data_IF_746356168315
#
_entry.id   IF_746356168315
#
_cell.length_a   1.000
_cell.length_b   1.000
_cell.length_c   1.000
_cell.angle_alpha   90.00
_cell.angle_beta   90.00
_cell.angle_gamma   90.00
#
_symmetry.space_group_name_H-M   'P 1'
#
loop_
_entity.id
_entity.type
_entity.pdbx_description
1 polymer ?
#
# COMPACT_ATOMS: atom_id res chain seq x y z
N UNK A 1 -10.42 -15.83 -39.84
CA UNK A 1 -10.21 -16.62 -40.70
C UNK A 1 -11.44 -17.51 -41.04
N UNK A 2 -11.16 -16.78 -42.42
CA UNK A 2 -12.97 -17.21 -43.07
C UNK A 2 -13.02 -18.67 -43.30
N UNK A 3 -14.00 -19.32 -42.34
CA UNK A 3 -14.53 -21.19 -42.22
C UNK A 3 -15.25 -21.71 -43.41
N UNK A 4 -15.83 -22.34 -44.22
CA UNK A 4 -17.34 -22.49 -44.48
C UNK A 4 -17.04 -24.00 -43.81
N UNK A 5 -18.38 -23.62 -43.58
CA UNK A 5 -18.96 -24.83 -42.81
C UNK A 5 -20.22 -25.55 -43.57
N UNK A 6 -20.14 -26.48 -43.48
CA UNK A 6 -21.70 -27.26 -44.42
C UNK A 6 -22.10 -27.78 -42.97
N UNK A 7 -23.83 -27.37 -42.64
CA UNK A 7 -24.47 -27.99 -41.75
C UNK A 7 -25.08 -28.81 -42.07
N UNK A 8 -25.53 -30.08 -41.98
CA UNK A 8 -26.64 -30.76 -42.42
C UNK A 8 -28.04 -31.18 -41.03
N UNK A 9 -29.02 -30.83 -41.87
CA UNK A 9 -30.58 -30.80 -40.94
C UNK A 9 -31.15 -31.93 -42.25
N UNK A 10 -32.37 -32.65 -41.57
CA UNK A 10 -32.89 -33.44 -41.75
C UNK A 10 -33.54 -34.02 -42.97
N UNK A 11 -33.75 -32.78 -43.75
CA UNK A 11 -33.96 -33.04 -45.52
C UNK A 11 -33.10 -31.73 -46.35
N UNK A 12 -31.74 -31.49 -46.31
CA UNK A 12 -31.02 -31.07 -46.79
C UNK A 12 -29.78 -30.73 -46.33
N UNK A 13 -28.64 -30.13 -46.91
CA UNK A 13 -27.38 -29.72 -46.64
C UNK A 13 -27.11 -28.25 -47.06
N UNK A 14 -26.91 -27.33 -46.10
CA UNK A 14 -26.58 -25.92 -46.34
C UNK A 14 -25.44 -25.82 -45.81
N UNK A 15 -24.61 -24.66 -46.70
CA UNK A 15 -22.58 -24.39 -46.81
C UNK A 15 -22.66 -22.87 -46.43
N UNK A 16 -22.45 -22.81 -45.36
CA UNK A 16 -22.42 -20.84 -44.60
C UNK A 16 -20.76 -21.39 -44.17
N UNK A 17 -20.26 -19.92 -44.57
CA UNK A 17 -18.72 -19.12 -45.08
C UNK A 17 -19.07 -18.64 -43.56
N UNK A 18 -18.58 -19.00 -42.19
CA UNK A 18 -18.51 -17.70 -41.11
C UNK A 18 -16.85 -17.27 -40.91
N UNK A 19 -16.55 -16.24 -40.59
CA UNK A 19 -15.23 -15.74 -40.42
C UNK A 19 -15.57 -16.01 -39.09
N UNK A 20 -14.09 -15.94 -38.32
CA UNK A 20 -13.77 -15.69 -36.77
C UNK A 20 -12.26 -15.31 -36.57
N UNK A 21 -12.53 -14.21 -35.46
CA UNK A 21 -13.36 -14.53 -34.52
C UNK A 21 -14.41 -13.79 -34.58
N UNK A 22 -15.52 -14.34 -34.34
CA UNK A 22 -17.51 -13.99 -34.21
C UNK A 22 -17.36 -12.72 -33.43
N UNK A 23 -17.42 -11.57 -33.97
CA UNK A 23 -18.25 -10.24 -33.08
C UNK A 23 -19.48 -10.02 -32.75
N UNK A 24 -20.36 -10.59 -33.43
CA UNK A 24 -22.08 -11.03 -33.66
C UNK A 24 -22.78 -11.99 -32.31
N UNK A 25 -23.95 -11.89 -32.18
CA UNK A 25 -24.15 -12.93 -31.33
C UNK A 25 -24.90 -14.09 -32.47
N UNK A 26 -24.85 -15.48 -31.82
CA UNK A 26 -25.29 -16.85 -32.49
C UNK A 26 -26.89 -16.69 -33.26
N UNK A 27 -27.31 -16.14 -32.43
CA UNK A 27 -28.96 -16.11 -33.15
C UNK A 27 -28.94 -15.38 -34.36
N UNK A 28 -28.05 -13.62 -34.38
CA UNK A 28 -27.98 -13.18 -35.53
C UNK A 28 -27.68 -13.75 -36.91
N UNK A 29 -26.27 -14.59 -36.37
CA UNK A 29 -25.98 -15.31 -37.60
C UNK A 29 -26.66 -16.89 -38.28
N UNK A 30 -27.53 -17.22 -37.17
CA UNK A 30 -28.69 -17.94 -37.76
C UNK A 30 -29.67 -17.29 -38.51
N UNK A 31 -29.98 -16.40 -38.21
CA UNK A 31 -30.66 -15.31 -39.19
C UNK A 31 -30.61 -15.13 -40.36
N UNK A 32 -29.61 -14.80 -40.23
CA UNK A 32 -28.62 -14.77 -41.09
C UNK A 32 -28.55 -15.33 -42.71
N UNK A 33 -27.94 -16.86 -41.73
CA UNK A 33 -28.04 -17.75 -42.17
C UNK A 33 -29.49 -18.45 -42.87
N UNK A 34 -30.47 -18.19 -42.08
CA UNK A 34 -31.95 -18.54 -42.30
C UNK A 34 -32.44 -17.60 -43.65
N UNK A 35 -32.03 -16.58 -44.06
CA UNK A 35 -32.87 -14.96 -44.61
C UNK A 35 -31.77 -15.45 -46.01
N UNK A 36 -30.70 -16.12 -46.03
CA UNK A 36 -29.68 -16.34 -47.10
C UNK A 36 -30.17 -17.38 -47.83
N UNK A 37 -30.82 -18.58 -47.09
CA UNK A 37 -30.84 -19.82 -48.01
C UNK A 37 -32.49 -20.48 -47.46
N UNK A 38 -33.17 -19.08 -47.18
CA UNK A 38 -34.95 -19.37 -47.56
C UNK A 38 -35.14 -20.91 -46.67
N UNK A 39 -35.07 -21.02 -45.40
CA UNK A 39 -35.29 -22.14 -45.18
C UNK A 39 -37.11 -22.04 -44.51
N UNK A 40 -37.78 -22.95 -43.83
CA UNK A 40 -38.89 -23.03 -42.67
C UNK A 40 -38.28 -22.30 -41.82
N UNK A 41 -39.52 -21.66 -41.16
CA UNK A 41 -38.99 -21.09 -39.37
C UNK A 41 -38.94 -22.64 -38.60
N UNK A 42 -39.38 -23.94 -39.16
CA UNK A 42 -39.25 -25.10 -37.71
C UNK A 42 -37.87 -25.54 -38.01
N UNK A 43 -37.02 -25.20 -38.77
CA UNK A 43 -35.54 -25.87 -38.92
C UNK A 43 -34.36 -24.56 -37.66
N UNK A 44 -35.18 -23.95 -37.42
CA UNK A 44 -34.43 -22.81 -36.97
C UNK A 44 -33.82 -23.54 -35.64
N UNK A 45 -33.81 -24.12 -34.98
CA UNK A 45 -33.29 -24.58 -33.38
C UNK A 45 -32.74 -25.74 -33.57
N UNK A 46 -32.86 -26.53 -34.47
CA UNK A 46 -32.02 -27.76 -35.12
C UNK A 46 -30.78 -27.21 -35.95
N UNK A 47 -30.64 -25.68 -36.12
CA UNK A 47 -30.05 -25.42 -36.90
C UNK A 47 -29.08 -24.12 -36.02
N UNK A 48 -29.66 -23.90 -34.76
CA UNK A 48 -28.66 -23.35 -34.22
C UNK A 48 -28.18 -24.04 -32.84
N UNK A 49 -28.47 -25.25 -32.12
CA UNK A 49 -28.07 -26.07 -31.64
C UNK A 49 -26.91 -26.60 -32.85
N UNK A 50 -26.88 -26.86 -34.02
CA UNK A 50 -26.11 -27.21 -34.67
C UNK A 50 -24.65 -26.25 -35.02
N UNK A 51 -25.17 -24.88 -34.94
CA UNK A 51 -23.80 -24.02 -35.04
C UNK A 51 -23.17 -23.45 -33.64
N UNK A 52 -24.40 -23.72 -32.49
CA UNK A 52 -23.66 -23.94 -31.44
C UNK A 52 -22.40 -24.48 -30.93
N UNK A 53 -22.81 -25.78 -31.76
CA UNK A 53 -21.79 -27.03 -30.80
C UNK A 53 -20.89 -26.98 -32.53
N UNK A 54 -21.01 -26.71 -33.39
CA UNK A 54 -20.00 -26.24 -34.32
C UNK A 54 -18.49 -25.12 -34.01
N UNK A 55 -19.24 -23.90 -33.12
CA UNK A 55 -18.58 -22.93 -33.02
C UNK A 55 -17.73 -23.62 -31.31
N UNK A 56 -18.41 -23.92 -30.52
CA UNK A 56 -17.99 -24.59 -29.09
C UNK A 56 -16.55 -25.66 -29.60
N UNK A 57 -17.23 -26.39 -30.77
CA UNK A 57 -15.73 -27.60 -31.18
C UNK A 57 -15.11 -26.84 -31.65
N UNK A 58 -14.58 -25.92 -32.31
CA UNK A 58 -14.02 -25.25 -33.17
C UNK A 58 -13.02 -23.80 -32.20
N UNK A 59 -13.92 -23.33 -31.46
CA UNK A 59 -13.58 -22.50 -30.39
C UNK A 59 -12.71 -23.23 -29.37
N UNK A 60 -13.03 -24.64 -28.78
CA UNK A 60 -12.32 -25.49 -28.63
C UNK A 60 -11.43 -26.17 -29.07
N UNK A 61 -11.19 -26.20 -30.35
CA UNK A 61 -9.73 -27.13 -31.47
C UNK A 61 -8.82 -25.81 -31.70
N UNK A 62 -9.47 -24.55 -32.00
CA UNK A 62 -8.71 -23.37 -31.81
C UNK A 62 -7.71 -23.36 -30.29
N UNK A 63 -9.12 -23.11 -29.39
CA UNK A 63 -8.21 -23.13 -27.35
C UNK A 63 -7.05 -24.03 -27.64
N UNK A 64 -6.95 -25.52 -27.85
CA UNK A 64 -6.10 -26.32 -27.69
C UNK A 64 -4.82 -26.53 -28.67
N UNK A 65 -5.31 -25.70 -30.14
CA UNK A 65 -3.97 -25.28 -31.02
C UNK A 65 -3.03 -24.23 -30.00
N UNK A 66 -3.61 -23.10 -29.62
CA UNK A 66 -2.97 -22.08 -29.41
C UNK A 66 -2.55 -22.13 -27.98
N UNK A 67 -2.96 -23.79 -27.10
CA UNK A 67 -2.62 -23.78 -25.96
C UNK A 67 -1.32 -24.71 -26.35
N UNK A 68 -1.64 -25.49 -27.08
CA UNK A 68 -0.31 -26.45 -27.38
C UNK A 68 0.46 -25.73 -28.47
N UNK A 69 0.50 -24.71 -29.14
CA UNK A 69 1.53 -23.54 -29.58
C UNK A 69 2.10 -22.86 -28.60
N UNK A 70 1.33 -22.38 -27.45
CA UNK A 70 2.19 -22.12 -26.25
C UNK A 70 3.23 -22.74 -25.64
N UNK A 71 2.65 -23.63 -25.38
CA UNK A 71 3.13 -24.90 -24.42
C UNK A 71 4.36 -25.37 -25.82
N UNK A 72 4.63 -25.55 -26.24
CA UNK A 72 5.71 -26.51 -27.50
C UNK A 72 6.50 -25.07 -27.79
N UNK A 73 6.22 -23.38 -27.47
CA UNK A 73 6.91 -22.74 -27.26
C UNK A 73 7.72 -22.25 -26.00
N UNK A 74 7.10 -22.65 -25.06
CA UNK A 74 7.78 -22.95 -23.53
C UNK A 74 8.84 -24.15 -23.62
N UNK A 75 8.58 -24.89 -24.07
CA UNK A 75 9.03 -26.54 -24.19
C UNK A 75 10.43 -26.33 -24.93
N UNK A 76 10.27 -25.17 -26.46
CA UNK A 76 11.74 -25.17 -27.13
C UNK A 76 12.46 -24.52 -26.25
N UNK A 77 12.29 -23.69 -25.08
CA UNK A 77 13.48 -22.37 -24.28
C UNK A 77 13.19 -23.27 -23.06
N UNK A 78 14.32 -24.09 -23.30
CA UNK A 78 15.15 -24.72 -22.12
C UNK A 78 15.76 -23.54 -20.95
N UNK A 79 15.00 -22.38 -21.13
CA UNK A 79 15.50 -21.76 -20.02
C UNK A 79 14.50 -21.15 -19.00
N UNK A 80 13.95 -21.24 -18.09
CA UNK A 80 12.48 -21.00 -17.43
C UNK A 80 13.26 -19.61 -16.49
N UNK A 81 14.34 -19.58 -16.87
CA UNK A 81 14.47 -17.88 -16.23
C UNK A 81 14.25 -16.86 -16.85
N UNK A 82 14.38 -17.61 -18.16
CA UNK A 82 14.26 -16.25 -18.98
C UNK A 82 12.12 -16.06 -19.61
N UNK A 83 11.46 -16.90 -19.46
CA UNK A 83 10.39 -17.29 -19.06
C UNK A 83 9.56 -16.52 -18.43
N UNK A 84 10.53 -16.96 -16.61
CA UNK A 84 10.21 -16.00 -15.45
C UNK A 84 10.40 -14.57 -15.49
N UNK A 85 11.64 -13.92 -16.09
CA UNK A 85 11.66 -12.60 -16.49
C UNK A 85 10.82 -12.07 -17.53
N UNK A 86 10.51 -12.61 -18.22
CA UNK A 86 9.56 -12.48 -19.89
C UNK A 86 8.21 -11.99 -18.86
N UNK A 87 7.74 -13.19 -17.69
CA UNK A 87 6.20 -12.64 -17.42
C UNK A 87 6.28 -11.69 -15.91
N UNK A 88 7.49 -11.15 -15.43
CA UNK A 88 7.71 -10.78 -14.77
C UNK A 88 7.78 -9.04 -15.27
N UNK A 89 8.10 -9.04 -16.51
CA UNK A 89 8.22 -7.12 -16.85
C UNK A 89 6.66 -7.13 -17.65
N UNK A 90 6.01 -8.66 -18.32
CA UNK A 90 5.10 -8.20 -19.10
C UNK A 90 4.00 -7.80 -17.46
N UNK A 91 4.30 -8.64 -16.66
CA UNK A 91 3.62 -8.44 -15.41
C UNK A 91 3.25 -6.79 -14.33
N UNK A 92 4.97 -6.81 -14.63
CA UNK A 92 5.09 -5.27 -14.19
C UNK A 92 4.67 -4.47 -14.88
N UNK A 93 4.84 -4.52 -16.22
CA UNK A 93 3.93 -3.21 -17.21
C UNK A 93 2.83 -3.13 -16.95
N UNK A 94 1.92 -4.41 -16.92
CA UNK A 94 0.69 -4.54 -16.85
C UNK A 94 0.06 -3.77 -15.52
N UNK A 95 0.63 -4.32 -14.27
CA UNK A 95 0.34 -3.86 -13.18
C UNK A 95 1.16 -2.51 -12.54
N UNK A 96 2.02 -1.84 -13.76
CA UNK A 96 2.61 -0.30 -13.47
C UNK A 96 1.34 0.20 -14.28
N UNK A 97 0.69 0.17 -15.20
CA UNK A 97 -0.56 1.30 -15.87
C UNK A 97 -1.59 0.73 -15.13
N UNK A 98 -2.17 0.36 -14.31
CA UNK A 98 -3.30 -0.12 -13.58
C UNK A 98 -3.33 -0.50 -12.46
N UNK A 99 -2.10 -0.09 -11.71
CA UNK A 99 -1.73 0.19 -10.39
C UNK A 99 -2.17 1.40 -10.34
N UNK A 100 -2.99 1.70 -9.33
CA UNK A 100 -2.85 3.14 -8.65
C UNK A 100 -1.43 4.04 -8.53
N UNK A 101 -0.89 5.25 -8.91
CA UNK A 101 0.27 5.61 -8.60
C UNK A 101 -0.17 6.35 -7.53
N UNK A 102 -0.42 5.71 -6.54
CA UNK A 102 0.25 6.06 -5.30
C UNK A 102 1.59 6.23 -5.50
N UNK A 103 2.29 7.30 -5.49
CA UNK A 103 3.64 7.60 -5.83
C UNK A 103 3.84 6.70 -4.06
N UNK A 104 5.21 6.32 -4.36
CA UNK A 104 5.42 5.37 -2.92
C UNK A 104 5.42 6.17 -1.85
N UNK A 105 4.14 5.94 -1.08
CA UNK A 105 3.96 6.38 0.38
C UNK A 105 5.03 7.30 0.98
N UNK A 106 5.07 8.31 1.21
CA UNK A 106 6.19 9.45 1.84
C UNK A 106 7.24 8.40 3.07
N UNK A 107 6.32 7.89 3.70
CA UNK A 107 6.54 6.52 4.34
C UNK A 107 7.41 5.76 4.22
N UNK A 108 7.47 4.82 2.73
CA UNK A 108 8.20 4.03 2.26
C UNK A 108 9.24 4.65 1.72
N UNK A 109 9.20 5.50 1.05
CA UNK A 109 10.10 6.72 0.49
C UNK A 109 11.72 6.80 1.77
N UNK A 110 10.86 7.32 2.84
CA UNK A 110 11.95 7.59 4.00
C UNK A 110 12.12 5.72 4.34
N UNK A 111 11.60 5.13 4.54
CA UNK A 111 12.43 3.75 5.00
C UNK A 111 13.07 3.14 4.40
N UNK A 112 13.24 3.11 2.68
CA UNK A 112 13.95 2.51 1.83
C UNK A 112 15.13 3.57 2.02
N UNK A 113 14.99 4.78 2.29
CA UNK A 113 16.47 5.94 2.05
C UNK A 113 17.26 5.84 3.58
N UNK A 114 16.26 5.67 4.68
CA UNK A 114 16.80 5.59 6.01
C UNK A 114 17.65 3.91 5.64
N UNK A 115 16.94 2.49 5.16
CA UNK A 115 17.66 1.69 5.64
C UNK A 115 18.58 1.50 4.19
N UNK A 116 19.03 2.32 3.05
CA UNK A 116 20.12 2.57 1.96
C UNK A 116 21.59 2.92 2.79
N UNK A 117 21.17 4.03 3.64
CA UNK A 117 21.84 5.09 4.79
C UNK A 117 22.70 3.88 5.62
N UNK A 118 22.03 3.22 6.25
CA UNK A 118 22.38 2.87 7.41
C UNK A 118 22.93 1.49 7.12
N UNK A 119 22.75 0.69 5.94
CA UNK A 119 23.60 -0.18 5.24
C UNK A 119 25.17 0.25 4.25
N UNK A 120 24.77 1.49 3.90
CA UNK A 120 26.18 2.27 3.04
C UNK A 120 27.46 2.49 3.90
N UNK A 121 26.91 2.28 5.40
CA UNK A 121 28.03 2.26 6.47
C UNK A 121 28.50 3.94 6.60
N UNK A 122 28.57 4.97 5.58
CA UNK A 122 29.12 6.28 5.66
C UNK A 122 28.57 7.32 6.66
N UNK A 123 27.24 7.02 6.53
CA UNK A 123 26.47 8.42 7.40
C UNK A 123 25.59 7.91 8.69
N UNK A 124 26.02 6.34 9.20
CA UNK A 124 25.45 5.90 10.37
C UNK A 124 25.70 6.04 11.95
N UNK A 125 27.51 6.83 11.73
CA UNK A 125 28.07 7.56 12.57
C UNK A 125 26.99 9.08 12.95
N UNK A 126 26.68 9.68 12.14
CA UNK A 126 26.20 10.80 11.92
C UNK A 126 24.63 10.93 12.56
N UNK A 127 23.80 9.64 12.19
CA UNK A 127 23.05 9.37 12.30
C UNK A 127 22.82 9.35 13.90
N UNK A 128 23.20 8.47 14.60
CA UNK A 128 23.38 8.08 15.19
C UNK A 128 23.83 9.26 16.73
N UNK A 129 24.71 10.22 16.21
CA UNK A 129 25.03 11.05 17.03
C UNK A 129 23.91 12.30 17.08
N UNK A 130 22.99 12.31 15.80
CA UNK A 130 21.73 13.24 16.00
C UNK A 130 20.96 12.41 16.82
N UNK A 131 20.63 11.25 17.04
CA UNK A 131 19.33 10.69 17.30
C UNK A 131 20.20 10.57 19.31
N UNK A 132 21.37 10.61 18.93
CA UNK A 132 22.11 10.53 20.48
C UNK A 132 21.41 12.04 20.82
N UNK A 133 21.55 12.93 20.27
CA UNK A 133 21.50 14.65 20.42
C UNK A 133 20.03 14.54 21.05
N UNK A 134 19.12 14.12 19.97
CA UNK A 134 17.63 14.26 20.22
C UNK A 134 16.90 13.91 21.51
N UNK A 135 17.60 12.58 22.01
CA UNK A 135 17.37 12.15 23.06
C UNK A 135 17.88 12.09 24.29
N UNK A 136 18.80 12.71 23.84
CA UNK A 136 19.46 13.95 25.12
C UNK A 136 18.57 14.68 25.60
N UNK A 137 18.14 16.00 24.42
CA UNK A 137 16.92 17.01 24.86
C UNK A 137 16.06 16.41 25.43
N UNK A 138 15.28 15.06 24.86
CA UNK A 138 14.29 15.37 25.59
C UNK A 138 14.30 14.92 27.04
N UNK A 139 15.39 13.65 27.45
CA UNK A 139 15.91 13.83 28.59
C UNK A 139 16.12 14.99 29.81
N UNK A 140 16.58 15.99 29.28
CA UNK A 140 16.82 16.91 29.86
C UNK A 140 15.33 17.25 30.24
N UNK A 141 14.69 17.61 29.29
CA UNK A 141 13.30 18.18 29.42
C UNK A 141 12.15 17.22 30.34
N UNK A 142 12.70 15.80 30.14
CA UNK A 142 11.50 15.06 31.13
C UNK A 142 12.43 15.57 32.87
N UNK A 143 14.12 15.72 33.09
CA UNK A 143 14.22 16.12 34.32
C UNK A 143 13.98 17.24 34.94
N UNK A 144 13.68 18.69 33.93
CA UNK A 144 13.08 19.65 34.46
C UNK A 144 11.54 19.67 34.54
N UNK A 145 10.75 18.95 33.91
CA UNK A 145 9.60 18.62 34.48
C UNK A 145 9.57 17.69 36.00
N UNK A 146 10.34 16.81 36.28
CA UNK A 146 10.41 16.33 37.08
C UNK A 146 10.87 16.84 38.37
N UNK A 147 12.11 17.94 38.18
CA UNK A 147 12.51 19.18 39.33
C UNK A 147 11.34 20.01 39.20
N UNK A 148 10.26 20.54 38.91
CA UNK A 148 9.42 20.99 38.63
C UNK A 148 8.71 20.60 39.52
N UNK A 149 8.12 19.42 39.25
CA UNK A 149 7.07 18.77 40.07
C UNK A 149 7.49 18.19 41.45
N UNK A 150 8.83 18.15 41.85
CA UNK A 150 9.09 17.94 43.39
C UNK A 150 9.32 19.22 43.69
N UNK A 151 9.91 20.07 42.61
CA UNK A 151 9.74 21.52 43.95
C UNK A 151 8.00 21.95 44.10
N UNK A 152 7.32 21.46 43.50
CA UNK A 152 5.39 22.03 43.63
C UNK A 152 5.44 21.45 44.58
N UNK A 153 5.67 19.86 44.79
CA UNK A 153 5.71 18.81 45.80
C UNK A 153 5.68 19.53 47.38
N UNK A 154 7.11 19.79 47.46
CA UNK A 154 7.75 20.44 48.61
C UNK A 154 7.05 21.79 48.83
N UNK A 155 6.80 22.69 48.37
CA UNK A 155 6.31 23.71 48.63
C UNK A 155 4.77 23.84 49.03
N UNK A 156 3.70 22.86 48.58
CA UNK A 156 2.60 22.26 48.89
C UNK A 156 3.08 21.55 50.43
N UNK A 157 3.47 20.83 50.27
CA UNK A 157 3.64 19.97 52.18
C UNK A 157 4.10 21.55 53.14
N UNK A 158 5.19 21.99 52.40
CA UNK A 158 5.41 23.28 53.74
C UNK A 158 4.16 24.26 54.09
N UNK A 159 3.54 24.23 52.77
CA UNK A 159 2.30 25.27 52.75
C UNK A 159 1.40 24.70 53.66
N UNK A 160 1.21 23.09 53.44
CA UNK A 160 0.04 22.84 54.60
C UNK A 160 0.68 22.23 56.04
N UNK A 161 2.03 22.06 56.42
CA UNK A 161 2.61 22.00 57.36
C UNK A 161 2.54 23.48 57.97
N UNK A 162 2.63 24.50 57.27
CA UNK A 162 2.99 25.73 58.44
C UNK A 162 1.03 26.40 58.22
N UNK A 163 0.03 25.89 57.49
CA UNK A 163 -1.23 25.86 57.92
C UNK A 163 -1.89 25.15 59.34
N UNK A 164 -1.17 23.49 59.31
CA UNK A 164 -1.30 23.02 60.43
C UNK A 164 -1.02 23.84 61.60
N UNK A 165 0.37 24.17 61.57
CA UNK A 165 1.13 24.77 63.31
C UNK A 165 0.15 26.02 63.54
N UNK A 166 -0.19 26.87 62.61
CA UNK A 166 -1.17 27.86 62.40
C UNK A 166 -1.95 27.74 63.22
N UNK A 167 -3.50 26.42 62.72
CA UNK A 167 -4.26 26.26 63.42
C UNK A 167 -4.30 25.20 64.55
N UNK A 168 -4.22 25.64 65.84
CA UNK A 168 -3.42 24.67 66.79
C UNK A 168 -4.35 23.26 66.96
N UNK A 169 -3.72 22.66 66.04
CA UNK A 169 -4.71 20.99 65.98
C UNK A 169 -5.68 21.12 65.44
N UNK A 170 -6.46 22.11 64.72
CA UNK A 170 -8.45 21.63 64.02
C UNK A 170 -8.11 22.56 62.68
N UNK A 171 -7.89 21.73 61.74
CA UNK A 171 -8.07 22.21 60.39
C UNK A 171 -9.40 21.61 59.98
N UNK A 172 -10.48 21.47 59.68
CA UNK A 172 -11.59 20.93 59.25
C UNK A 172 -11.40 20.39 58.28
N UNK A 173 -11.46 18.70 58.23
CA UNK A 173 -11.03 17.59 57.49
C UNK A 173 -11.53 18.18 55.79
N UNK A 174 -13.01 18.70 55.69
CA UNK A 174 -13.31 19.72 54.70
C UNK A 174 -12.07 20.23 53.81
N UNK A 175 -11.51 21.19 54.70
CA UNK A 175 -10.59 22.33 54.58
C UNK A 175 -9.45 21.92 53.80
N UNK A 176 -9.11 20.43 54.69
CA UNK A 176 -7.82 19.73 53.92
C UNK A 176 -7.82 19.01 52.75
N UNK A 177 -9.24 18.79 52.67
CA UNK A 177 -9.70 17.84 51.23
C UNK A 177 -9.42 19.30 50.17
N UNK A 178 -10.54 20.41 50.51
CA UNK A 178 -10.04 21.25 49.41
C UNK A 178 -8.69 21.75 49.06
N UNK A 179 -7.65 21.86 50.03
CA UNK A 179 -6.34 22.02 49.64
C UNK A 179 -5.85 20.88 48.97
N UNK A 180 -6.60 19.88 49.42
CA UNK A 180 -5.93 18.63 48.80
C UNK A 180 -6.26 18.29 47.39
N UNK A 181 -7.54 18.89 46.70
CA UNK A 181 -7.65 18.68 45.67
C UNK A 181 -7.62 19.89 45.22
N UNK A 182 -7.07 21.17 45.61
CA UNK A 182 -6.68 22.45 44.73
C UNK A 182 -5.15 22.09 44.60
N UNK A 183 -4.54 21.60 45.15
CA UNK A 183 -2.99 20.56 44.70
C UNK A 183 -2.76 19.37 43.69
N UNK A 184 -3.41 18.96 43.75
CA UNK A 184 -3.52 18.11 42.52
C UNK A 184 -4.11 18.51 41.21
N UNK A 185 -4.82 19.55 41.24
CA UNK A 185 -5.01 19.97 40.19
C UNK A 185 -4.12 20.85 39.81
N UNK A 186 -3.17 21.44 40.62
CA UNK A 186 -2.03 22.67 40.19
C UNK A 186 -1.10 21.20 39.50
N UNK A 187 -1.03 20.22 40.39
CA UNK A 187 0.40 19.34 39.36
C UNK A 187 -0.35 18.52 38.43
N UNK A 188 -1.64 18.39 38.15
CA UNK A 188 -2.32 17.62 36.88
C UNK A 188 -2.32 18.83 35.61
N UNK A 189 -2.20 20.13 36.23
CA UNK A 189 -2.06 21.21 35.22
C UNK A 189 -0.76 21.07 34.68
N UNK A 190 0.10 21.35 35.92
CA UNK A 190 1.82 21.32 35.52
C UNK A 190 2.08 20.35 34.49
N UNK A 191 1.68 18.95 34.95
CA UNK A 191 2.04 17.73 34.53
C UNK A 191 1.29 17.62 32.93
N UNK A 192 0.35 17.92 32.85
CA UNK A 192 -0.28 18.42 31.16
C UNK A 192 0.46 19.16 30.19
N UNK A 193 0.81 20.48 31.10
CA UNK A 193 1.76 21.30 30.04
C UNK A 193 2.74 21.01 29.86
N UNK A 194 3.32 19.91 30.62
CA UNK A 194 4.87 19.22 29.97
C UNK A 194 4.99 18.10 29.61
N UNK A 195 3.52 17.40 29.14
CA UNK A 195 3.52 16.03 28.56
C UNK A 195 3.26 17.08 26.89
N UNK A 196 2.76 18.23 26.82
CA UNK A 196 2.33 18.99 25.55
C UNK A 196 3.45 19.46 25.13
N UNK A 197 4.89 19.66 25.86
CA UNK A 197 5.39 20.39 26.03
C UNK A 197 6.90 19.28 24.95
N UNK A 198 6.68 18.52 25.88
CA UNK A 198 7.42 16.91 25.70
C UNK A 198 7.02 16.43 24.17
N UNK A 199 5.79 16.58 23.80
CA UNK A 199 5.40 15.44 22.73
C UNK A 199 5.58 16.95 21.56
N UNK A 200 5.42 18.03 21.71
CA UNK A 200 5.55 18.80 20.92
C UNK A 200 7.20 18.82 20.39
N UNK A 201 8.09 18.68 21.25
CA UNK A 201 9.51 18.73 20.72
C UNK A 201 10.11 17.16 20.26
N UNK A 202 9.32 16.48 20.64
CA UNK A 202 9.54 14.45 19.87
C UNK A 202 8.96 14.73 18.82
N UNK A 203 7.57 15.44 18.26
CA UNK A 203 7.45 15.67 17.11
C UNK A 203 7.94 16.59 16.08
N UNK A 204 8.60 17.64 16.39
CA UNK A 204 9.08 18.71 15.29
C UNK A 204 10.83 17.86 15.63
N UNK A 205 11.48 17.21 16.43
CA UNK A 205 12.76 15.86 16.13
C UNK A 205 12.41 15.20 15.08
N UNK A 206 11.59 14.67 15.37
CA UNK A 206 10.81 13.13 14.39
C UNK A 206 11.15 13.95 12.89
N UNK A 207 10.25 15.01 12.61
CA UNK A 207 9.84 15.18 11.44
C UNK A 207 11.10 16.57 10.80
N UNK A 208 11.95 17.25 11.83
CA UNK A 208 13.65 17.35 11.43
C UNK A 208 14.76 16.45 11.13
N UNK A 209 14.56 15.27 11.92
CA UNK A 209 15.07 14.36 11.45
C UNK A 209 15.11 13.67 10.17
N UNK A 210 13.59 13.54 9.99
CA UNK A 210 13.16 12.76 8.71
C UNK A 210 13.71 13.70 7.34
N UNK A 211 13.56 14.99 7.50
CA UNK A 211 13.93 15.67 6.24
C UNK A 211 15.42 16.25 6.23
N UNK A 212 15.98 15.79 7.08
CA UNK A 212 17.70 15.63 7.50
C UNK A 212 18.14 14.29 6.83
N UNK A 213 17.21 13.49 7.17
CA UNK A 213 17.71 11.97 6.17
C UNK A 213 17.49 12.15 4.53
N UNK A 214 16.47 12.50 4.73
CA UNK A 214 16.15 12.49 3.06
C UNK A 214 17.39 13.43 2.51
N UNK A 215 17.45 14.53 2.94
CA UNK A 215 18.69 15.68 2.22
C UNK A 215 19.77 14.88 1.93
N UNK A 216 20.45 14.04 3.04
CA UNK A 216 21.57 12.94 3.35
C UNK A 216 21.64 12.40 2.28
N UNK A 217 20.83 11.93 1.96
CA UNK A 217 20.12 10.95 0.64
C UNK A 217 20.67 11.23 -0.25
N UNK A 218 19.69 12.30 -0.80
CA UNK A 218 19.63 13.33 -1.92
C UNK A 218 21.47 13.42 -2.20
N UNK A 219 22.59 13.90 -1.25
CA UNK A 219 23.64 14.63 -1.67
C UNK A 219 24.46 13.25 -1.36
N UNK A 220 24.20 11.89 -0.91
CA UNK A 220 25.02 10.88 -0.96
C UNK A 220 25.06 10.31 -2.86
N UNK A 221 23.34 10.13 -2.99
CA UNK A 221 23.27 10.13 -4.55
C UNK A 221 24.08 11.10 -5.77
N UNK A 222 23.95 12.72 -4.91
CA UNK A 222 24.81 13.42 -6.07
C UNK A 222 26.17 12.67 -6.23
N UNK A 223 26.86 12.61 -5.08
CA UNK A 223 28.41 12.27 -4.81
C UNK A 223 28.38 11.02 -5.79
N UNK A 224 27.66 10.09 -5.46
CA UNK A 224 27.72 8.50 -6.57
C UNK A 224 27.88 9.03 -7.95
N UNK A 225 27.09 10.01 -7.81
CA UNK A 225 26.61 10.31 -9.54
C UNK A 225 27.89 10.49 -10.39
N UNK A 226 28.02 11.77 -9.78
CA UNK A 226 29.68 12.77 -9.74
C UNK A 226 31.14 11.64 -10.22
N UNK A 227 31.22 10.99 -9.20
CA UNK A 227 32.18 9.79 -8.62
C UNK A 227 31.98 8.67 -9.90
N UNK A 228 30.85 7.95 -10.39
CA UNK A 228 30.62 7.36 -11.20
C UNK A 228 31.01 8.06 -13.02
N UNK A 229 31.00 9.24 -13.32
CA UNK A 229 30.96 9.91 -14.19
C UNK A 229 32.62 10.71 -14.36
N UNK A 230 33.69 9.95 -13.87
CA UNK A 230 34.87 10.37 -13.91
C UNK A 230 35.60 9.07 -14.09
#
# INVERSE_FOLDING_TARGET
>A
MTVVAEFKYKNGAVTASIELPISESISELSHHIIEEENLQPYEEDDLLNALEDFIQFKKENLNDKLSNEALNLTLCINNDEDIIRYWEKQFKEETVSYGDKSGSSDSELFSTAYHKLVHSGIALDTMLQVEQSYAHDVVNMIQQRDDQIEKLTKQQEESLNKKLETHQGSLSSEEINNLDQMYIEQQSFTLVKWISKIDTLKETQRREYRDWVMKLLEEHQRTITLQSSL
#
